data_IF_501598001134
#
_entry.id   IF_501598001134
#
_cell.length_a   1.000
_cell.length_b   1.000
_cell.length_c   1.000
_cell.angle_alpha   90.00
_cell.angle_beta   90.00
_cell.angle_gamma   90.00
#
_symmetry.space_group_name_H-M   'P 1'
#
loop_
_entity.id
_entity.type
_entity.pdbx_description
1 polymer ?
#
# COMPACT_ATOMS: atom_id res chain seq x y z
N UNK A 1 -21.97 18.19 29.86
CA UNK A 1 -20.34 18.28 29.80
C UNK A 1 -19.99 17.36 28.57
N UNK A 2 -19.92 18.43 27.41
CA UNK A 2 -18.94 17.87 26.54
C UNK A 2 -18.05 16.70 26.26
N UNK A 3 -18.32 15.77 25.57
CA UNK A 3 -16.97 14.68 25.68
C UNK A 3 -16.16 15.40 24.47
N UNK A 4 -14.89 16.32 24.41
CA UNK A 4 -14.27 16.14 23.53
C UNK A 4 -13.19 15.56 23.16
N UNK A 5 -13.31 15.46 21.44
CA UNK A 5 -12.09 14.43 21.28
C UNK A 5 -10.78 14.10 21.86
N UNK A 6 -11.09 12.31 21.48
CA UNK A 6 -10.51 11.18 22.30
C UNK A 6 -9.02 10.94 21.54
N UNK A 7 -7.91 11.55 22.10
CA UNK A 7 -7.20 11.18 20.65
C UNK A 7 -6.53 9.67 20.42
N UNK A 8 -6.54 9.47 19.05
CA UNK A 8 -6.31 8.11 18.62
C UNK A 8 -4.86 7.54 18.95
N UNK A 9 -4.81 6.64 19.94
CA UNK A 9 -3.72 6.07 20.61
C UNK A 9 -2.94 5.54 19.47
N UNK A 10 -1.60 5.44 19.14
CA UNK A 10 -0.97 5.15 18.02
C UNK A 10 0.18 4.28 19.01
N UNK A 11 0.70 3.39 18.20
CA UNK A 11 1.62 2.50 18.84
C UNK A 11 2.73 2.51 17.60
N UNK A 12 3.79 3.38 18.44
CA UNK A 12 5.26 3.23 17.31
C UNK A 12 6.14 1.85 18.20
N UNK A 13 6.27 1.01 17.68
CA UNK A 13 7.10 0.03 17.63
C UNK A 13 8.46 0.63 17.99
N UNK A 14 9.14 1.08 18.94
CA UNK A 14 10.81 1.20 18.76
C UNK A 14 11.31 -0.55 19.44
N UNK A 15 11.97 -1.26 18.31
CA UNK A 15 12.91 -2.68 18.23
C UNK A 15 14.47 -2.46 18.39
N UNK A 16 14.61 -2.58 19.57
CA UNK A 16 16.00 -3.11 19.74
C UNK A 16 16.83 -4.58 19.76
N UNK A 17 17.31 -5.28 18.66
CA UNK A 17 17.63 -6.70 18.74
C UNK A 17 19.04 -6.77 19.59
N UNK A 18 18.71 -7.52 20.69
CA UNK A 18 20.23 -7.89 20.78
C UNK A 18 20.85 -9.19 20.74
N UNK A 19 21.81 -9.49 20.27
CA UNK A 19 22.52 -10.23 19.67
C UNK A 19 23.96 -10.72 20.79
N UNK A 20 24.14 -12.04 20.89
CA UNK A 20 25.68 -12.57 21.24
C UNK A 20 25.70 -13.61 21.22
N UNK A 21 26.49 -14.48 20.40
CA UNK A 21 27.49 -15.17 19.79
C UNK A 21 27.14 -16.13 20.91
N UNK A 22 26.34 -17.33 20.00
CA UNK A 22 26.06 -18.64 20.92
C UNK A 22 24.51 -18.51 21.76
N UNK A 23 23.85 -17.54 21.90
CA UNK A 23 23.04 -16.97 22.03
C UNK A 23 21.98 -16.76 21.39
N UNK A 24 20.08 -17.05 21.32
CA UNK A 24 19.43 -16.48 21.15
C UNK A 24 18.85 -15.07 21.06
N UNK A 25 19.11 -14.68 19.74
CA UNK A 25 18.67 -12.97 19.51
C UNK A 25 17.55 -12.45 20.52
N UNK A 26 17.58 -11.74 20.93
CA UNK A 26 16.43 -11.17 22.30
C UNK A 26 15.45 -9.69 21.14
N UNK A 27 14.50 -9.74 20.85
CA UNK A 27 13.82 -8.46 21.09
C UNK A 27 13.31 -7.85 21.90
N UNK A 28 13.69 -6.81 22.28
CA UNK A 28 13.31 -6.03 23.41
C UNK A 28 12.85 -4.95 22.79
N UNK A 29 11.62 -4.84 22.22
CA UNK A 29 10.50 -3.93 22.00
C UNK A 29 9.81 -3.32 22.97
N UNK A 30 9.54 -1.95 22.82
CA UNK A 30 8.70 -0.95 24.19
C UNK A 30 7.69 -0.70 23.01
N UNK A 31 6.35 -0.76 23.08
CA UNK A 31 5.39 -0.56 22.99
C UNK A 31 5.04 0.45 23.28
N UNK A 32 5.28 2.20 22.81
CA UNK A 32 4.94 3.24 23.04
C UNK A 32 3.58 3.47 22.66
N UNK A 33 3.25 3.62 23.55
CA UNK A 33 1.21 4.68 23.84
C UNK A 33 1.65 6.09 23.80
N UNK A 34 1.85 6.37 22.72
CA UNK A 34 1.49 8.02 22.23
C UNK A 34 -0.08 8.71 22.67
N UNK A 35 0.16 9.84 23.71
CA UNK A 35 -0.94 10.65 23.14
C UNK A 35 -1.09 11.86 23.00
N UNK A 36 -0.39 12.22 22.14
CA UNK A 36 -0.54 13.38 21.19
C UNK A 36 -0.31 13.74 20.02
N UNK A 37 -0.97 14.43 18.97
CA UNK A 37 -0.91 14.33 17.83
C UNK A 37 0.08 15.52 17.42
N UNK A 38 1.99 15.40 17.28
CA UNK A 38 3.14 16.30 16.86
C UNK A 38 3.15 15.49 15.06
N UNK A 39 3.01 17.25 14.41
CA UNK A 39 3.47 17.14 13.23
C UNK A 39 5.28 17.10 12.81
N UNK A 40 5.42 16.07 12.24
CA UNK A 40 6.87 15.34 11.75
C UNK A 40 7.25 13.98 12.60
N UNK A 41 6.11 13.40 12.93
CA UNK A 41 6.54 12.56 12.92
C UNK A 41 6.17 11.06 11.97
N UNK A 42 7.07 9.73 12.02
CA UNK A 42 6.69 9.31 10.80
C UNK A 42 6.01 8.06 11.30
N UNK A 43 4.79 8.10 10.00
CA UNK A 43 3.55 7.29 10.21
C UNK A 43 3.74 6.03 10.66
N UNK A 44 2.94 5.68 11.58
CA UNK A 44 2.78 4.06 11.80
C UNK A 44 1.77 3.39 11.84
N UNK A 45 1.55 2.36 12.47
CA UNK A 45 0.55 1.86 12.55
C UNK A 45 -0.64 1.97 13.94
N UNK A 46 -1.59 2.47 13.72
CA UNK A 46 -2.13 2.62 15.36
C UNK A 46 -2.44 1.03 16.18
N UNK A 47 -2.91 1.45 17.09
CA UNK A 47 -3.75 0.12 17.56
C UNK A 47 -5.07 -0.83 17.28
N UNK A 48 -5.54 0.45 16.62
CA UNK A 48 -6.88 0.69 15.85
C UNK A 48 -6.64 -0.36 14.37
N UNK A 49 -5.36 0.31 13.87
CA UNK A 49 -5.48 -0.24 12.65
C UNK A 49 -4.73 -1.73 12.80
N UNK A 50 -3.78 -1.76 13.66
CA UNK A 50 -3.50 -3.20 13.90
C UNK A 50 -5.07 -4.50 14.45
N UNK A 51 -5.89 -3.70 14.96
CA UNK A 51 -7.21 -4.93 15.19
C UNK A 51 -7.62 -4.85 13.60
N UNK A 52 -8.33 -3.89 13.09
CA UNK A 52 -8.84 -3.53 11.75
C UNK A 52 -8.24 -4.74 10.58
N UNK A 53 -6.93 -4.64 10.75
CA UNK A 53 -6.11 -5.73 9.59
C UNK A 53 -6.14 -7.06 10.33
N UNK A 54 -5.89 -7.12 11.51
CA UNK A 54 -6.76 -8.67 12.55
C UNK A 54 -7.72 -9.00 11.85
N UNK A 55 -9.02 -8.12 11.98
CA UNK A 55 -10.60 -8.51 11.98
C UNK A 55 -10.38 -9.20 10.69
N UNK A 56 -9.94 -8.05 9.58
CA UNK A 56 -9.96 -8.34 8.03
C UNK A 56 -9.19 -9.60 7.67
N UNK A 57 -8.21 -9.86 8.28
CA UNK A 57 -7.35 -11.42 8.00
C UNK A 57 -8.29 -12.51 9.10
N UNK A 58 -8.87 -12.37 9.66
CA UNK A 58 -9.42 -13.30 10.50
C UNK A 58 -10.96 -13.41 9.31
N UNK A 59 -11.33 -12.68 9.18
CA UNK A 59 -13.06 -13.04 8.33
C UNK A 59 -12.19 -13.46 7.40
N UNK A 60 -11.45 -12.93 6.12
CA UNK A 60 -10.71 -13.63 4.78
C UNK A 60 -10.28 -14.78 5.20
N UNK A 61 -9.55 -15.54 6.55
CA UNK A 61 -9.52 -16.94 6.26
C UNK A 61 -10.27 -17.82 6.69
N UNK A 62 -11.92 -17.49 7.27
CA UNK A 62 -12.50 -18.27 7.76
C UNK A 62 -12.23 -19.02 8.96
N UNK A 63 -11.17 -18.22 9.72
CA UNK A 63 -11.24 -19.15 11.07
C UNK A 63 -11.61 -18.98 12.00
N UNK A 64 -12.18 -19.81 12.95
CA UNK A 64 -12.92 -19.34 13.94
C UNK A 64 -11.89 -18.61 15.31
N UNK A 65 -12.77 -17.48 16.01
CA UNK A 65 -12.17 -16.40 16.72
C UNK A 65 -10.53 -16.86 17.95
N UNK A 66 -11.00 -18.55 17.90
CA UNK A 66 -9.70 -19.09 18.79
C UNK A 66 -8.49 -18.59 17.88
N UNK A 67 -7.10 -19.41 18.98
CA UNK A 67 -5.79 -19.63 18.71
C UNK A 67 -5.70 -19.76 17.38
N UNK A 68 -6.17 -19.31 16.02
CA UNK A 68 -6.21 -20.09 14.51
C UNK A 68 -5.07 -21.59 14.08
N UNK A 69 -4.91 -22.52 15.21
CA UNK A 69 -3.70 -23.46 14.30
C UNK A 69 -4.20 -23.45 12.48
N UNK A 70 -3.60 -23.39 11.83
CA UNK A 70 -3.40 -23.90 10.33
C UNK A 70 -3.81 -25.64 10.73
N UNK A 71 -5.14 -25.99 10.40
CA UNK A 71 -5.09 -26.89 11.13
C UNK A 71 -4.15 -28.31 10.31
N UNK A 72 -3.74 -28.88 11.55
CA UNK A 72 -3.02 -30.08 11.40
C UNK A 72 -1.22 -29.70 11.61
N UNK A 73 -1.47 -28.72 12.08
CA UNK A 73 -0.11 -28.33 12.57
C UNK A 73 0.52 -27.17 14.15
N UNK A 74 0.67 -28.04 15.40
CA UNK A 74 0.38 -28.07 16.73
C UNK A 74 1.82 -26.59 16.67
N UNK A 75 2.38 -25.69 16.22
CA UNK A 75 3.40 -25.12 16.68
C UNK A 75 3.49 -23.93 15.50
N UNK A 76 2.09 -23.50 15.05
CA UNK A 76 1.13 -21.95 14.74
C UNK A 76 1.04 -21.11 15.36
N UNK A 77 1.58 -20.39 15.46
CA UNK A 77 1.48 -18.78 16.06
C UNK A 77 0.25 -18.15 16.14
N UNK A 78 -0.52 -17.66 17.03
CA UNK A 78 -1.83 -17.23 16.74
C UNK A 78 -1.82 -16.21 15.52
N UNK A 79 -2.80 -15.88 15.35
CA UNK A 79 -3.19 -15.28 13.73
C UNK A 79 -2.93 -13.96 13.96
N UNK A 80 -3.06 -13.26 15.13
CA UNK A 80 -2.08 -11.70 15.83
C UNK A 80 -0.83 -11.63 15.57
N UNK A 81 0.09 -12.99 15.98
CA UNK A 81 1.57 -12.78 16.01
C UNK A 81 2.23 -12.69 14.60
N UNK A 82 1.26 -13.62 13.40
CA UNK A 82 1.50 -13.90 12.53
C UNK A 82 1.20 -12.27 11.27
N UNK A 83 0.04 -11.96 11.73
CA UNK A 83 -0.49 -10.30 11.21
C UNK A 83 0.97 -9.46 11.56
N UNK A 84 0.98 -9.84 13.22
CA UNK A 84 1.86 -8.64 13.55
C UNK A 84 3.62 -8.60 12.95
N UNK A 85 3.84 -9.64 12.14
CA UNK A 85 5.28 -10.08 11.57
C UNK A 85 4.77 -9.55 10.27
N UNK A 86 3.98 -9.74 9.66
CA UNK A 86 3.50 -9.43 8.18
C UNK A 86 3.62 -7.35 8.06
N UNK A 87 3.17 -7.38 9.11
CA UNK A 87 2.68 -5.33 9.27
C UNK A 87 4.32 -5.09 9.08
N UNK A 88 5.06 -5.75 10.23
CA UNK A 88 6.66 -5.28 10.63
C UNK A 88 7.34 -5.74 9.25
N UNK A 89 7.37 -6.62 8.53
CA UNK A 89 7.97 -7.12 7.81
C UNK A 89 7.73 -6.04 6.40
N UNK A 90 6.65 -6.04 5.96
CA UNK A 90 6.02 -4.63 4.94
C UNK A 90 6.59 -2.90 5.64
N UNK A 91 6.67 -2.86 7.23
CA UNK A 91 6.88 -1.54 7.66
C UNK A 91 8.46 -1.52 7.59
N UNK A 92 9.30 -2.64 7.65
CA UNK A 92 10.78 -2.17 7.94
C UNK A 92 11.81 -3.02 6.78
N UNK A 93 11.24 -3.65 6.03
CA UNK A 93 11.68 -4.60 4.39
C UNK A 93 12.92 -5.16 5.27
N UNK A 94 12.80 -5.74 6.74
CA UNK A 94 13.85 -6.81 7.26
C UNK A 94 13.84 -8.20 6.37
N UNK A 95 14.80 -8.68 5.67
CA UNK A 95 15.25 -10.12 5.65
C UNK A 95 14.29 -10.96 6.06
N UNK A 96 14.31 -12.35 5.61
CA UNK A 96 13.68 -13.23 5.82
C UNK A 96 14.43 -13.85 7.37
N UNK A 97 15.72 -13.77 7.64
CA UNK A 97 16.18 -14.08 8.74
C UNK A 97 16.32 -13.25 9.60
N UNK A 98 15.55 -12.34 9.48
CA UNK A 98 15.39 -11.10 10.73
C UNK A 98 14.13 -10.90 11.72
N UNK A 99 12.73 -11.54 10.89
CA UNK A 99 12.42 -12.02 11.92
C UNK A 99 12.05 -12.81 12.46
N UNK A 100 12.65 -13.92 12.01
CA UNK A 100 12.89 -15.64 12.27
C UNK A 100 13.26 -15.21 13.83
N UNK A 101 14.29 -15.25 14.67
CA UNK A 101 14.42 -14.71 15.79
C UNK A 101 13.49 -13.63 16.83
N UNK A 102 13.17 -12.85 16.01
CA UNK A 102 11.96 -11.86 16.96
C UNK A 102 10.55 -12.77 17.25
N UNK A 103 10.39 -13.54 16.17
CA UNK A 103 8.90 -14.17 16.71
C UNK A 103 9.39 -15.79 16.82
N UNK A 104 10.53 -16.18 17.00
CA UNK A 104 11.12 -17.67 17.21
C UNK A 104 10.43 -18.39 16.22
N UNK A 105 10.40 -18.40 15.07
CA UNK A 105 10.83 -18.89 13.63
C UNK A 105 11.89 -18.76 12.74
N UNK A 106 11.97 -19.92 12.33
CA UNK A 106 12.77 -20.50 10.88
C UNK A 106 12.27 -19.67 10.02
N UNK A 107 13.76 -18.53 9.25
CA UNK A 107 13.21 -17.74 7.91
C UNK A 107 12.38 -18.48 6.83
N UNK A 108 12.43 -19.94 7.06
CA UNK A 108 11.25 -20.82 5.86
C UNK A 108 10.17 -20.39 6.05
N UNK A 109 9.79 -20.36 7.68
CA UNK A 109 8.49 -20.32 8.39
C UNK A 109 7.67 -18.67 8.18
N UNK A 110 8.55 -17.80 8.51
CA UNK A 110 8.66 -16.49 7.98
C UNK A 110 8.18 -16.21 6.40
N UNK A 111 8.90 -17.16 5.84
CA UNK A 111 8.96 -16.95 4.17
C UNK A 111 7.34 -17.39 4.04
N UNK A 112 6.86 -18.69 4.33
CA UNK A 112 5.43 -19.10 4.46
C UNK A 112 4.24 -18.04 4.78
N UNK A 113 4.85 -17.89 5.89
CA UNK A 113 3.45 -16.90 6.67
C UNK A 113 3.27 -15.29 5.72
N UNK A 114 4.37 -15.00 5.36
CA UNK A 114 4.22 -14.07 4.42
C UNK A 114 3.56 -14.23 2.84
N UNK A 115 4.20 -15.02 2.32
CA UNK A 115 3.38 -15.14 0.84
C UNK A 115 2.19 -15.38 1.13
N UNK A 116 1.90 -16.20 2.20
CA UNK A 116 0.00 -16.53 2.67
C UNK A 116 -0.59 -15.31 2.82
N UNK A 117 0.29 -14.94 3.74
CA UNK A 117 -0.93 -13.74 4.49
C UNK A 117 -1.10 -12.57 3.68
N UNK A 118 0.25 -11.68 3.25
CA UNK A 118 0.48 -11.15 2.11
C UNK A 118 -0.54 -11.12 0.77
N UNK A 119 -0.77 -12.28 0.92
CA UNK A 119 -1.86 -12.67 -0.66
C UNK A 119 -3.23 -12.42 -0.14
N UNK A 120 -3.93 -12.14 1.06
CA UNK A 120 -4.97 -11.95 1.77
C UNK A 120 -5.65 -10.80 1.57
N UNK A 121 -5.33 -9.13 1.67
CA UNK A 121 -5.47 -8.28 0.94
C UNK A 121 -6.28 -7.98 -0.71
N UNK A 122 -5.12 -9.10 -1.31
CA UNK A 122 -5.84 -9.10 -2.89
C UNK A 122 -7.26 -9.49 -3.17
N UNK A 123 -7.84 -10.14 -2.20
CA UNK A 123 -9.19 -10.89 -2.25
C UNK A 123 -10.51 -10.26 -2.35
N UNK A 124 -10.34 -9.14 -1.66
CA UNK A 124 -11.67 -8.32 -1.49
C UNK A 124 -11.53 -7.37 -2.72
N UNK A 125 -12.46 -7.21 -3.59
CA UNK A 125 -12.32 -6.02 -4.14
C UNK A 125 -12.71 -4.23 -3.05
N UNK A 126 -12.13 -3.66 -2.82
CA UNK A 126 -12.95 -2.41 -2.05
C UNK A 126 -14.43 -2.38 -2.55
N UNK A 127 -15.64 -3.08 -1.82
CA UNK A 127 -17.01 -2.70 -1.75
C UNK A 127 -17.39 -1.52 -2.38
N UNK A 128 -17.32 -1.42 -3.92
CA UNK A 128 -18.47 0.08 -4.52
C UNK A 128 -18.98 0.30 -3.26
N UNK A 129 -18.65 1.64 -2.68
CA UNK A 129 -20.09 2.67 -2.24
C UNK A 129 -20.99 2.95 -3.18
N UNK A 130 -21.97 2.95 -3.06
CA UNK A 130 -23.31 3.17 -3.79
C UNK A 130 -23.52 4.24 -4.79
N UNK A 131 -23.68 3.48 -5.87
CA UNK A 131 -24.12 4.37 -7.22
C UNK A 131 -24.12 6.04 -6.93
N UNK A 132 -23.01 6.55 -7.42
CA UNK A 132 -23.29 8.27 -7.79
C UNK A 132 -22.52 8.15 -8.88
N UNK A 133 -23.58 8.74 -10.16
CA UNK A 133 -23.49 8.36 -11.49
C UNK A 133 -22.06 9.37 -11.90
N UNK A 134 -21.36 10.22 -11.42
CA UNK A 134 -20.31 10.67 -11.35
C UNK A 134 -19.09 10.83 -10.78
N UNK A 135 -18.79 9.42 -10.54
CA UNK A 135 -17.17 9.44 -9.66
C UNK A 135 -16.31 9.16 -10.47
N UNK A 136 -15.69 9.78 -9.95
CA UNK A 136 -13.95 10.61 -10.35
C UNK A 136 -12.92 9.64 -9.85
N UNK A 137 -12.55 8.52 -10.85
CA UNK A 137 -11.21 8.10 -10.13
C UNK A 137 -9.40 8.32 -10.83
N UNK A 138 -8.91 8.24 -9.95
CA UNK A 138 -7.64 8.91 -10.66
C UNK A 138 -6.89 8.18 -10.44
N UNK A 139 -5.83 7.90 -11.75
CA UNK A 139 -5.20 7.04 -12.00
C UNK A 139 -3.69 7.86 -11.93
N UNK A 140 -2.80 7.14 -10.60
CA UNK A 140 -1.31 7.57 -10.88
C UNK A 140 -0.30 6.06 -10.35
N UNK A 141 0.67 6.30 -11.29
CA UNK A 141 1.59 5.90 -11.79
C UNK A 141 3.18 5.87 -10.64
N UNK A 142 3.84 4.68 -10.57
CA UNK A 142 5.00 4.86 -8.88
C UNK A 142 5.96 4.09 -9.64
N UNK A 143 6.78 4.38 -9.59
CA UNK A 143 8.34 3.39 -9.35
C UNK A 143 8.43 2.50 -8.41
N UNK A 144 8.91 1.04 -8.32
CA UNK A 144 9.25 0.60 -7.23
C UNK A 144 9.97 -0.32 -7.56
N UNK A 145 11.52 0.29 -6.77
CA UNK A 145 12.25 -0.16 -6.27
C UNK A 145 12.26 -1.85 -6.12
N UNK A 146 12.70 -2.87 -7.08
CA UNK A 146 12.75 -4.35 -6.78
C UNK A 146 14.52 -5.09 -6.96
N UNK A 147 14.17 -5.94 -6.52
CA UNK A 147 15.08 -7.02 -6.70
C UNK A 147 14.89 -8.17 -7.58
N UNK A 148 13.61 -8.40 -8.31
CA UNK A 148 13.46 -9.24 -9.14
C UNK A 148 13.93 -8.95 -10.52
N UNK A 149 14.69 -9.49 -10.73
CA UNK A 149 15.41 -9.41 -12.30
C UNK A 149 14.34 -9.91 -13.39
N UNK A 150 13.23 -10.92 -13.27
CA UNK A 150 12.36 -11.14 -13.78
C UNK A 150 11.14 -9.79 -14.43
N UNK A 151 11.27 -8.75 -13.03
CA UNK A 151 9.93 -7.93 -13.07
C UNK A 151 10.81 -6.61 -13.33
N UNK A 152 11.87 -5.94 -12.68
CA UNK A 152 12.15 -4.77 -12.85
C UNK A 152 12.84 -4.33 -14.08
N UNK A 153 12.66 -3.28 -14.30
CA UNK A 153 14.29 -2.60 -15.48
C UNK A 153 14.42 -1.47 -15.24
N UNK A 154 16.05 -0.84 -15.44
CA UNK A 154 16.25 0.21 -15.50
C UNK A 154 15.96 1.50 -16.22
N UNK A 155 14.98 2.59 -15.03
CA UNK A 155 14.32 3.17 -15.43
C UNK A 155 15.35 4.60 -15.67
N UNK A 156 14.85 5.76 -16.33
CA UNK A 156 15.22 7.13 -16.50
C UNK A 156 15.99 7.49 -14.88
N UNK A 157 15.55 7.08 -13.90
CA UNK A 157 16.26 7.72 -12.51
C UNK A 157 17.50 6.52 -12.07
N UNK A 158 17.81 5.82 -13.06
CA UNK A 158 18.80 4.76 -13.27
C UNK A 158 19.19 3.61 -12.12
N UNK A 159 17.75 3.82 -11.46
CA UNK A 159 17.26 2.62 -10.60
C UNK A 159 16.55 1.58 -10.84
N UNK A 160 17.07 0.53 -10.36
CA UNK A 160 16.54 -0.91 -11.33
C UNK A 160 14.85 -1.26 -10.83
N UNK A 161 13.89 -0.96 -11.32
CA UNK A 161 12.15 -0.59 -10.60
C UNK A 161 11.51 -1.58 -11.74
N UNK A 162 10.20 -1.75 -10.43
CA UNK A 162 8.90 -1.93 -11.55
C UNK A 162 7.92 -0.61 -11.34
N UNK A 163 7.36 -0.68 -12.33
CA UNK A 163 6.20 0.43 -12.98
C UNK A 163 4.96 -0.15 -12.23
N UNK A 164 4.18 0.49 -11.07
CA UNK A 164 2.99 0.03 -10.66
C UNK A 164 1.86 1.11 -10.99
N UNK A 165 0.70 0.68 -11.23
CA UNK A 165 -0.57 1.92 -11.32
C UNK A 165 -1.39 2.11 -10.31
N UNK A 166 -1.70 3.16 -9.61
CA UNK A 166 -2.88 2.32 -8.43
C UNK A 166 -3.75 3.49 -8.79
N UNK A 167 -5.00 3.06 -8.86
CA UNK A 167 -6.44 3.58 -8.77
C UNK A 167 -6.92 3.91 -7.92
N UNK A 168 -7.64 5.60 -7.72
CA UNK A 168 -7.72 5.50 -6.63
C UNK A 168 -9.08 6.48 -6.46
N UNK A 169 -10.54 6.97 -6.09
CA UNK A 169 -11.75 7.42 -5.64
C UNK A 169 -11.04 8.78 -5.34
N UNK A 170 -11.20 10.12 -6.31
CA UNK A 170 -10.76 10.93 -6.04
C UNK A 170 -11.20 11.93 -4.53
N UNK A 171 -12.52 11.58 -4.29
CA UNK A 171 -13.24 12.27 -3.20
C UNK A 171 -12.45 11.38 -1.77
N UNK A 172 -13.04 10.28 -1.69
CA UNK A 172 -12.71 9.40 -0.45
C UNK A 172 -11.01 9.35 -0.56
N UNK A 173 -10.35 9.34 -1.59
CA UNK A 173 -8.76 9.17 -1.10
C UNK A 173 -8.93 7.25 -1.16
N UNK A 174 -9.80 6.33 -1.26
CA UNK A 174 -9.81 4.88 -1.41
C UNK A 174 -9.22 4.42 -2.06
N UNK A 175 -7.76 3.35 -2.11
CA UNK A 175 -7.33 3.12 -3.65
C UNK A 175 -8.15 1.73 -3.85
N UNK A 176 -8.72 1.93 -4.88
CA UNK A 176 -10.03 0.88 -5.31
C UNK A 176 -9.08 -0.33 -6.01
N UNK A 177 -7.89 0.03 -6.74
CA UNK A 177 -7.74 -0.85 -7.05
C UNK A 177 -5.95 -1.17 -7.52
N UNK A 178 -5.25 -1.61 -7.67
CA UNK A 178 -3.74 -1.56 -7.93
C UNK A 178 -3.17 -2.67 -9.35
N UNK A 179 -2.47 -2.10 -10.11
CA UNK A 179 -2.43 -2.67 -11.07
C UNK A 179 -1.34 -3.66 -11.04
N UNK A 180 -1.28 -5.01 -12.01
CA UNK A 180 0.04 -5.70 -12.00
C UNK A 180 1.13 -4.77 -12.19
N UNK A 181 2.74 -5.04 -11.83
CA UNK A 181 3.94 -4.42 -12.28
C UNK A 181 3.99 -4.71 -13.73
N UNK A 182 4.71 -3.65 -14.11
CA UNK A 182 5.19 -3.65 -15.51
C UNK A 182 6.85 -3.36 -15.41
N UNK A 183 7.49 -3.57 -16.07
CA UNK A 183 8.73 -3.40 -16.36
C UNK A 183 9.13 -1.67 -15.73
N UNK A 184 10.02 -1.11 -15.22
CA UNK A 184 10.38 0.12 -14.74
C UNK A 184 10.90 1.24 -16.39
N UNK A 185 10.68 0.61 -17.38
CA UNK A 185 10.82 1.42 -18.48
C UNK A 185 9.47 1.45 -18.97
N UNK A 186 8.48 0.93 -18.93
CA UNK A 186 7.33 0.74 -19.38
C UNK A 186 6.53 2.67 -19.12
N UNK A 187 6.07 3.33 -20.01
CA UNK A 187 5.50 4.51 -19.94
C UNK A 187 4.38 4.21 -19.17
N UNK A 188 3.80 5.30 -18.65
CA UNK A 188 2.59 5.45 -17.64
C UNK A 188 1.22 4.49 -18.81
N UNK A 189 1.35 5.53 -20.11
CA UNK A 189 0.31 5.11 -21.34
C UNK A 189 0.56 3.13 -21.50
N UNK A 190 1.40 2.91 -21.50
CA UNK A 190 1.70 1.81 -21.88
C UNK A 190 1.35 0.64 -20.62
N UNK A 191 1.82 0.96 -19.47
CA UNK A 191 1.26 0.23 -18.38
C UNK A 191 0.29 0.38 -18.22
N UNK A 192 -1.04 1.24 -18.70
CA UNK A 192 -2.45 1.63 -18.30
C UNK A 192 -2.85 0.86 -19.49
N UNK A 193 -2.60 0.83 -21.10
CA UNK A 193 -3.40 0.09 -21.72
C UNK A 193 -3.02 -1.82 -21.20
N UNK A 194 -1.90 -2.39 -21.14
CA UNK A 194 -1.18 -3.40 -20.02
C UNK A 194 -2.32 -3.98 -19.18
N UNK A 195 -2.73 -3.52 -18.33
CA UNK A 195 -3.26 -3.26 -17.41
C UNK A 195 -5.13 -3.85 -17.43
N UNK A 196 -5.29 -3.89 -18.39
CA UNK A 196 -6.81 -3.98 -18.99
C UNK A 196 -7.84 -3.33 -18.65
N UNK A 197 -7.55 -2.39 -17.44
CA UNK A 197 -8.41 -1.32 -16.88
C UNK A 197 -9.22 -0.23 -17.72
N UNK A 198 -8.30 -0.03 -18.98
CA UNK A 198 -9.50 0.79 -20.12
C UNK A 198 -10.55 0.05 -20.10
N UNK A 199 -10.75 -0.98 -20.47
CA UNK A 199 -11.62 -1.98 -20.77
C UNK A 199 -12.81 -2.13 -19.82
N UNK A 200 -12.96 -1.66 -18.76
CA UNK A 200 -13.64 -1.90 -17.56
C UNK A 200 -14.22 -0.64 -17.22
N UNK A 201 -14.02 0.55 -18.29
CA UNK A 201 -14.17 2.35 -17.59
C UNK A 201 -15.67 2.38 -17.71
N UNK A 202 -16.76 1.57 -17.62
CA UNK A 202 -18.47 1.81 -18.12
C UNK A 202 -18.69 2.80 -16.92
N UNK A 203 -19.10 3.72 -16.98
CA UNK A 203 -20.22 4.51 -16.20
C UNK A 203 -18.75 5.84 -15.02
N UNK A 204 -17.19 5.80 -15.58
CA UNK A 204 -16.36 6.07 -14.24
C UNK A 204 -15.59 6.89 -15.16
N UNK A 205 -15.15 8.39 -14.46
CA UNK A 205 -14.27 9.88 -15.32
C UNK A 205 -12.88 9.27 -14.69
N UNK A 206 -11.76 9.24 -15.12
CA UNK A 206 -10.68 8.88 -14.97
C UNK A 206 -9.76 10.12 -15.58
N UNK A 207 -9.70 11.00 -14.48
CA UNK A 207 -8.62 12.23 -14.73
C UNK A 207 -7.21 11.32 -15.02
N UNK A 208 -6.49 11.66 -15.91
CA UNK A 208 -4.92 11.37 -15.68
C UNK A 208 -4.37 12.13 -15.94
N UNK A 209 -2.89 12.14 -15.53
CA UNK A 209 -1.80 13.32 -15.99
C UNK A 209 -1.82 13.41 -17.38
N UNK A 210 -0.81 14.46 -17.73
CA UNK A 210 -0.71 14.73 -19.39
C UNK A 210 0.10 13.36 -19.89
N UNK A 211 0.44 12.61 -19.55
CA UNK A 211 1.29 11.29 -19.96
C UNK A 211 0.23 10.35 -20.66
N UNK A 212 -0.83 10.51 -20.39
CA UNK A 212 -2.42 9.77 -20.48
C UNK A 212 -2.89 10.45 -22.11
N UNK A 213 -2.33 11.41 -22.24
CA UNK A 213 -3.01 12.29 -23.38
C UNK A 213 -3.60 11.64 -24.63
N UNK A 214 -3.36 10.52 -25.10
CA UNK A 214 -3.72 9.20 -26.36
C UNK A 214 -5.46 8.74 -25.82
N UNK A 215 -5.23 8.40 -24.90
CA UNK A 215 -6.09 7.21 -23.79
C UNK A 215 -7.43 7.33 -23.45
N UNK A 216 -7.84 8.59 -24.07
CA UNK A 216 -9.58 9.02 -23.42
C UNK A 216 -9.67 9.28 -22.42
N UNK A 217 -8.66 9.32 -21.84
CA UNK A 217 -9.09 10.06 -19.79
C UNK A 217 -8.79 11.79 -20.44
N UNK A 218 -9.17 12.53 -19.32
CA UNK A 218 -9.36 13.98 -19.55
C UNK A 218 -8.09 13.91 -18.59
N UNK A 219 -7.50 14.93 -19.17
CA UNK A 219 -6.30 15.15 -19.02
C UNK A 219 -6.19 16.89 -19.25
N UNK A 220 -5.22 17.42 -18.59
CA UNK A 220 -4.70 19.32 -18.37
C UNK A 220 -4.90 19.64 -19.84
N UNK A 221 -5.55 21.17 -19.61
CA UNK A 221 -5.39 21.79 -21.04
C UNK A 221 -3.49 22.19 -21.06
N UNK A 222 -3.13 22.18 -22.37
CA UNK A 222 -1.82 22.32 -22.16
C UNK A 222 -1.65 23.91 -22.82
N UNK A 223 -0.69 25.09 -23.03
CA UNK A 223 -0.38 26.04 -23.29
C UNK A 223 0.04 25.90 -25.12
N UNK A 224 -1.00 26.80 -25.69
CA UNK A 224 0.08 26.53 -26.78
C UNK A 224 1.38 27.52 -27.43
N UNK A 225 2.27 27.43 -28.01
CA UNK A 225 2.90 28.39 -28.49
C UNK A 225 2.92 29.37 -28.69
N UNK A 226 3.16 30.45 -27.72
CA UNK A 226 2.81 31.68 -27.71
C UNK A 226 1.28 32.33 -27.22
N UNK A 227 0.56 31.90 -27.17
CA UNK A 227 -0.60 31.87 -26.14
C UNK A 227 -0.64 31.32 -24.61
N UNK A 228 -1.36 32.76 -23.62
CA UNK A 228 -1.56 32.11 -22.76
C UNK A 228 -2.76 31.21 -22.23
N UNK A 229 -2.95 30.41 -21.45
CA UNK A 229 -3.84 29.57 -21.50
C UNK A 229 -5.48 30.31 -21.10
N UNK A 230 -6.69 30.27 -21.52
CA UNK A 230 -7.58 30.87 -21.12
C UNK A 230 -8.16 30.48 -19.80
N UNK A 231 -9.22 31.89 -18.77
CA UNK A 231 -8.96 31.69 -17.32
C UNK A 231 -9.74 30.61 -17.11
N UNK A 232 -10.74 29.59 -18.10
CA UNK A 232 -11.39 28.89 -17.80
C UNK A 232 -10.83 27.50 -17.68
N UNK A 233 -9.62 27.41 -18.33
CA UNK A 233 -9.18 26.33 -18.63
C UNK A 233 -8.25 26.29 -17.79
N UNK A 234 -7.80 27.17 -17.28
CA UNK A 234 -6.83 27.52 -16.04
C UNK A 234 -7.33 26.71 -14.69
N UNK A 235 -8.62 27.57 -14.60
CA UNK A 235 -9.24 26.79 -13.38
C UNK A 235 -9.60 25.51 -13.33
N UNK A 236 -9.95 24.92 -14.53
CA UNK A 236 -9.88 23.54 -15.15
C UNK A 236 -8.91 22.90 -14.43
N UNK A 237 -7.62 23.50 -14.81
CA UNK A 237 -6.11 22.73 -14.36
C UNK A 237 -5.79 23.17 -13.15
N UNK A 238 -6.53 24.16 -12.22
CA UNK A 238 -6.15 23.91 -11.02
C UNK A 238 -7.44 22.51 -10.05
N UNK A 239 -8.32 22.98 -10.63
CA UNK A 239 -8.92 21.14 -10.01
C UNK A 239 -8.44 20.16 -10.17
N UNK A 240 -8.04 20.05 -11.27
CA UNK A 240 -7.40 18.73 -12.24
C UNK A 240 -5.62 18.80 -11.10
N UNK A 241 -4.82 19.83 -10.55
CA UNK A 241 -3.88 19.64 -9.84
C UNK A 241 -4.41 19.33 -8.03
N UNK A 242 -5.38 19.71 -7.64
CA UNK A 242 -5.95 19.27 -6.21
C UNK A 242 -6.21 18.13 -6.16
N UNK A 243 -7.03 17.60 -7.27
CA UNK A 243 -7.30 16.06 -7.61
C UNK A 243 -5.86 15.09 -7.25
N UNK A 244 -5.04 15.38 -8.21
CA UNK A 244 -3.52 14.70 -8.61
C UNK A 244 -3.13 14.85 -7.10
N UNK A 245 -2.88 15.89 -6.35
CA UNK A 245 -2.07 16.36 -5.11
C UNK A 245 -2.71 15.33 -4.27
N UNK A 246 -4.04 14.92 -4.35
CA UNK A 246 -4.64 13.66 -3.53
C UNK A 246 -3.46 12.22 -3.83
N UNK A 247 -3.97 12.23 -4.84
CA UNK A 247 -3.36 10.72 -5.14
C UNK A 247 -1.66 10.72 -4.75
N UNK A 248 -0.78 11.84 -5.43
CA UNK A 248 0.75 11.33 -4.84
C UNK A 248 0.77 11.59 -3.30
N UNK A 249 -0.18 12.05 -2.17
CA UNK A 249 0.17 12.15 -0.86
C UNK A 249 -1.02 10.59 -0.53
N UNK A 250 -1.74 10.30 -1.35
CA UNK A 250 -1.66 8.45 -1.16
C UNK A 250 -0.48 7.71 -0.97
N UNK A 251 0.01 7.61 -2.62
CA UNK A 251 1.12 6.42 -3.37
C UNK A 251 1.84 7.58 -2.19
N UNK A 252 2.69 8.35 -1.56
CA UNK A 252 3.55 9.37 -0.84
C UNK A 252 3.41 8.26 0.82
N UNK A 253 1.99 7.89 1.16
CA UNK A 253 1.74 7.36 2.72
C UNK A 253 1.87 5.98 2.12
N UNK A 254 1.57 5.29 1.20
CA UNK A 254 1.74 3.74 1.17
C UNK A 254 3.82 3.49 0.76
N UNK A 255 4.79 4.92 0.60
CA UNK A 255 5.65 4.34 0.03
C UNK A 255 6.62 4.89 1.69
N UNK A 256 5.44 5.12 2.45
CA UNK A 256 6.19 5.07 3.98
C UNK A 256 6.48 3.45 4.74
N UNK A 257 5.91 2.54 4.27
CA UNK A 257 6.15 1.10 4.14
C UNK A 257 7.54 0.83 3.51
N UNK A 258 8.59 0.61 3.98
CA UNK A 258 9.66 0.45 3.46
C UNK A 258 9.97 -0.53 2.42
N UNK A 259 8.93 -1.81 2.28
CA UNK A 259 8.95 -2.68 1.30
C UNK A 259 8.69 -2.27 0.07
N UNK A 260 8.03 -0.95 -0.30
CA UNK A 260 8.21 -0.59 -1.32
C UNK A 260 8.96 0.70 -1.89
N UNK A 261 10.30 0.60 -1.02
CA UNK A 261 11.40 1.18 -1.39
C UNK A 261 12.68 0.76 -2.19
N UNK A 262 12.37 -0.54 -1.81
CA UNK A 262 13.47 -1.57 -2.01
C UNK A 262 12.88 -2.92 -1.98
N UNK A 263 11.91 -3.23 -2.73
CA UNK A 263 10.77 -4.83 -2.87
C UNK A 263 12.13 -5.82 -3.51
N UNK A 264 12.23 -6.93 -1.90
CA UNK A 264 12.64 -8.06 -2.25
C UNK A 264 12.05 -9.31 -2.16
N UNK A 265 10.49 -9.10 -2.88
CA UNK A 265 9.61 -10.01 -3.21
C UNK A 265 10.03 -10.94 -4.54
N UNK A 266 9.54 -11.54 -5.06
CA UNK A 266 9.94 -12.39 -6.73
C UNK A 266 8.41 -12.81 -6.67
N UNK A 267 8.59 -12.89 -8.11
CA UNK A 267 7.70 -13.00 -9.38
C UNK A 267 6.38 -11.82 -8.97
N UNK A 268 4.52 -12.37 -8.30
CA UNK A 268 3.55 -11.47 -8.08
C UNK A 268 3.63 -11.26 -6.45
N UNK A 269 5.11 -11.32 -6.13
CA UNK A 269 5.03 -11.47 -4.42
C UNK A 269 4.98 -9.78 -4.36
N UNK A 270 5.45 -8.84 -5.32
CA UNK A 270 5.05 -7.41 -5.69
C UNK A 270 3.83 -7.00 -5.65
N UNK A 271 3.24 -7.37 -6.37
CA UNK A 271 1.83 -7.57 -6.66
C UNK A 271 0.83 -7.28 -5.81
N UNK A 272 1.03 -8.99 -4.87
CA UNK A 272 0.48 -8.97 -3.81
C UNK A 272 0.67 -7.93 -2.66
N UNK A 273 1.80 -7.66 -2.37
CA UNK A 273 2.17 -6.31 -1.04
C UNK A 273 1.75 -4.92 -1.81
N UNK A 274 1.49 -4.57 -2.77
CA UNK A 274 0.72 -3.44 -3.39
C UNK A 274 -0.03 -3.65 -2.81
N UNK A 275 -1.28 -4.19 -3.24
CA UNK A 275 -2.73 -4.88 -2.31
C UNK A 275 -2.84 -4.87 -1.15
N UNK A 276 -1.97 -5.53 -0.64
CA UNK A 276 -2.23 -5.15 0.70
C UNK A 276 -1.74 -3.93 1.55
N UNK A 277 -0.66 -3.21 0.98
CA UNK A 277 -0.60 -1.58 1.44
C UNK A 277 -1.46 -1.17 0.99
N UNK A 278 -2.42 -1.57 -0.10
CA UNK A 278 -3.85 -0.52 -0.49
C UNK A 278 -4.81 -0.61 0.80
N UNK A 279 -4.46 -2.30 0.80
CA UNK A 279 -5.89 -2.45 1.58
C UNK A 279 -5.59 -1.95 3.20
N UNK A 280 -4.02 -1.58 3.28
CA UNK A 280 -3.88 -1.42 5.08
C UNK A 280 -3.78 0.21 4.63
N UNK A 281 -4.08 0.64 3.72
CA UNK A 281 -4.06 2.39 3.58
C UNK A 281 -5.64 2.07 3.47
N UNK A 282 -6.91 2.03 3.09
CA UNK A 282 -8.02 1.76 3.26
C UNK A 282 -8.65 1.50 4.64
N UNK A 283 -8.36 0.90 5.09
CA UNK A 283 -8.64 0.47 6.76
C UNK A 283 -7.92 1.54 7.73
N UNK A 284 -7.08 2.50 7.45
CA UNK A 284 -6.33 3.48 8.23
C UNK A 284 -7.09 5.02 8.12
N UNK A 285 -8.51 5.01 6.59
CA UNK A 285 -9.26 6.15 6.49
C UNK A 285 -10.44 6.04 7.21
N UNK A 286 -11.03 7.06 8.05
CA UNK A 286 -12.48 7.44 8.61
C UNK A 286 -13.03 6.71 7.67
N UNK A 287 -14.51 5.86 8.40
CA UNK A 287 -15.47 5.40 7.90
C UNK A 287 -16.27 6.42 7.47
#
# INVERSE_FOLDING_TARGET
MRVTAAGAKRVSTAALICTKAGHRPQLIYRVHLDRDPAKGRRKGFTETDYARLLDAAHQQLGAPTGDGTLRGQPWSLPLAKRVLMVALYYRTNLTMRQPGPLFSFSSSTVCRVIQRLGQLPAREPVSRPADTPERVWTVDGTLIPVHDRGMGASSRNYRFSAHVQAIMDAETRLVIAATRPVPGTTTDAHAWHASGLSEHRQGVTVPADGAYLNYGTPVPHHKRPGQPLPKGEEEDNAEHRKVHAHVEHVIARMKNYKILRDCRQLGDGLHHTVQALAHTHNLALPP
#
